data_IF_717650957267
#
_entry.id   IF_717650957267
#
_cell.length_a   1.000
_cell.length_b   1.000
_cell.length_c   1.000
_cell.angle_alpha   90.00
_cell.angle_beta   90.00
_cell.angle_gamma   90.00
#
_symmetry.space_group_name_H-M   'P 1'
#
loop_
_entity.id
_entity.type
_entity.pdbx_description
1 polymer ?
#
# COMPACT_ATOMS: atom_id res chain seq x y z
N UNK A 1 -32.54 -11.64 14.39
CA UNK A 1 -31.69 -10.58 14.17
C UNK A 1 -30.30 -10.75 14.23
N UNK A 2 -29.10 -10.71 13.43
CA UNK A 2 -27.96 -10.94 14.01
C UNK A 2 -27.73 -10.14 14.85
N UNK A 3 -27.15 -10.95 16.08
CA UNK A 3 -26.33 -9.85 16.84
C UNK A 3 -24.79 -9.46 16.35
N UNK A 4 -24.69 -7.99 16.38
CA UNK A 4 -23.78 -7.25 16.13
C UNK A 4 -22.67 -7.00 17.07
N UNK A 5 -22.88 -7.37 18.29
CA UNK A 5 -21.68 -7.16 19.53
C UNK A 5 -20.58 -7.78 19.31
N UNK A 6 -20.44 -8.95 18.78
CA UNK A 6 -19.15 -9.40 18.51
C UNK A 6 -18.33 -9.11 17.25
N UNK A 7 -18.68 -7.92 16.05
CA UNK A 7 -17.75 -6.90 15.74
C UNK A 7 -17.10 -5.94 16.58
N UNK A 8 -17.52 -5.88 17.56
CA UNK A 8 -16.51 -4.60 18.30
C UNK A 8 -15.93 -5.21 19.58
N UNK A 9 -15.95 -6.63 19.19
CA UNK A 9 -15.03 -7.38 20.60
C UNK A 9 -13.41 -7.13 19.76
N UNK A 10 -11.74 -6.94 20.85
CA UNK A 10 -11.12 -7.24 20.23
C UNK A 10 -10.82 -8.49 19.57
N UNK A 11 -9.47 -8.53 18.89
CA UNK A 11 -9.30 -9.80 18.13
C UNK A 11 -7.33 -9.72 18.05
N UNK A 12 -7.12 -10.74 18.23
CA UNK A 12 -5.53 -11.11 17.91
C UNK A 12 -5.20 -11.28 16.88
N UNK A 13 -4.52 -10.67 16.10
CA UNK A 13 -3.95 -11.11 14.33
C UNK A 13 -2.53 -11.59 14.42
N UNK A 14 -2.11 -12.99 14.63
CA UNK A 14 -0.77 -13.26 15.00
C UNK A 14 0.41 -12.47 16.14
N UNK A 15 -0.56 -12.03 17.15
CA UNK A 15 0.30 -11.02 18.07
C UNK A 15 -0.37 -10.16 18.15
N UNK A 16 -0.98 -9.14 17.12
CA UNK A 16 -0.99 -8.07 17.20
C UNK A 16 -2.54 -8.07 18.09
N UNK A 17 -2.50 -7.05 18.77
CA UNK A 17 -3.44 -6.96 19.24
C UNK A 17 -4.54 -5.67 18.74
N UNK A 18 -5.30 -6.10 17.71
CA UNK A 18 -6.35 -4.97 17.02
C UNK A 18 -7.89 -4.66 18.01
N UNK A 19 -8.21 -3.74 18.37
CA UNK A 19 -9.43 -3.06 19.50
C UNK A 19 -10.70 -3.92 19.02
N UNK A 20 -11.02 -3.77 17.75
CA UNK A 20 -12.70 -4.51 17.45
C UNK A 20 -11.59 -5.21 15.98
N UNK A 21 -13.05 -6.10 15.40
CA UNK A 21 -13.32 -6.21 14.32
C UNK A 21 -13.30 -5.60 12.86
N UNK A 22 -13.81 -4.23 12.77
CA UNK A 22 -13.83 -3.51 11.86
C UNK A 22 -12.43 -2.93 11.13
N UNK A 23 -12.48 -3.37 9.69
CA UNK A 23 -11.21 -3.26 9.29
C UNK A 23 -11.73 -2.21 7.92
N UNK A 24 -10.56 -1.16 7.97
CA UNK A 24 -10.80 -0.36 6.64
C UNK A 24 -10.41 -0.49 5.40
N UNK A 25 -11.19 -1.23 5.07
CA UNK A 25 -10.44 -1.67 2.87
C UNK A 25 -9.60 -0.68 2.24
N UNK A 26 -8.73 -1.74 1.95
CA UNK A 26 -7.68 -0.54 0.87
C UNK A 26 -8.52 0.47 0.02
N UNK A 27 -8.52 1.70 -0.09
CA UNK A 27 -8.99 2.28 -0.89
C UNK A 27 -8.16 3.44 -1.70
N UNK A 28 -7.80 3.32 -2.78
CA UNK A 28 -6.59 4.51 -3.68
C UNK A 28 -7.65 5.73 -3.73
N UNK A 29 -6.91 7.01 -3.41
CA UNK A 29 -7.86 8.11 -3.64
C UNK A 29 -7.13 9.49 -4.67
N UNK A 30 -6.21 8.90 -5.08
CA UNK A 30 -5.08 10.08 -5.88
C UNK A 30 -5.12 11.00 -5.06
N UNK A 31 -4.45 11.33 -3.75
CA UNK A 31 -4.61 12.43 -2.82
C UNK A 31 -3.05 12.65 -3.07
N UNK A 32 -1.84 12.14 -3.40
CA UNK A 32 -0.59 11.93 -3.06
C UNK A 32 0.10 12.41 -4.30
N UNK A 33 -0.17 13.79 -4.73
CA UNK A 33 0.61 14.87 -5.61
C UNK A 33 2.10 14.10 -5.44
N UNK A 34 2.65 14.12 -6.42
CA UNK A 34 4.19 13.50 -6.50
C UNK A 34 4.50 11.77 -5.79
N UNK A 35 3.13 11.23 -5.92
CA UNK A 35 3.78 10.32 -5.44
C UNK A 35 4.07 10.29 -3.44
N UNK A 36 3.73 11.50 -3.04
CA UNK A 36 4.21 12.21 -1.20
C UNK A 36 2.66 11.98 -0.63
N UNK A 37 2.73 11.60 0.17
CA UNK A 37 0.82 11.47 1.10
C UNK A 37 1.12 13.18 1.79
N UNK A 38 0.56 14.09 2.06
CA UNK A 38 0.48 15.29 2.70
C UNK A 38 -0.13 14.77 4.10
N UNK A 39 -0.26 16.37 4.93
CA UNK A 39 -1.04 16.08 5.61
C UNK A 39 -2.42 15.58 5.88
N UNK A 40 -2.58 16.36 4.49
CA UNK A 40 -4.45 16.05 4.05
C UNK A 40 -4.82 14.40 4.24
N UNK A 41 -3.92 13.57 3.82
CA UNK A 41 -3.49 12.22 4.12
C UNK A 41 -3.69 11.73 5.21
N UNK A 42 -2.98 12.01 5.98
CA UNK A 42 -2.67 11.82 7.29
C UNK A 42 -4.20 12.26 7.87
N UNK A 43 -4.37 13.12 8.45
CA UNK A 43 -6.06 13.38 8.40
C UNK A 43 -7.14 13.01 8.10
N UNK A 44 -6.64 12.22 7.12
CA UNK A 44 -7.86 11.57 6.48
C UNK A 44 -7.63 10.28 6.94
N UNK A 45 -6.51 9.28 7.67
CA UNK A 45 -6.62 8.15 8.19
C UNK A 45 -6.74 8.22 10.07
N UNK A 46 -6.15 9.47 10.15
CA UNK A 46 -5.88 9.53 11.70
C UNK A 46 -7.85 9.95 12.01
N UNK A 47 -8.80 10.22 11.66
CA UNK A 47 -10.39 10.64 11.26
C UNK A 47 -10.78 9.17 11.32
N UNK A 48 -10.45 8.44 11.04
CA UNK A 48 -11.05 7.12 10.88
C UNK A 48 -10.66 6.05 11.83
N UNK A 49 -9.45 6.13 12.58
CA UNK A 49 -8.98 5.53 13.92
C UNK A 49 -9.69 6.37 14.80
N UNK A 50 -9.94 7.31 15.14
CA UNK A 50 -10.50 8.11 15.93
C UNK A 50 -11.85 7.73 15.93
N UNK A 51 -12.58 6.84 14.68
CA UNK A 51 -13.96 6.66 14.99
C UNK A 51 -13.92 5.18 15.41
N UNK A 52 -13.04 4.31 16.23
CA UNK A 52 -13.05 3.47 16.82
C UNK A 52 -12.59 2.34 15.11
N UNK A 53 -11.89 2.45 13.88
CA UNK A 53 -11.52 1.57 13.32
C UNK A 53 -10.63 0.75 13.51
N UNK A 54 -10.80 0.02 14.31
CA UNK A 54 -9.61 -1.15 14.74
C UNK A 54 -8.00 -1.57 13.85
N UNK A 55 -8.55 -1.89 12.41
CA UNK A 55 -7.05 -1.98 11.57
C UNK A 55 -7.31 -0.69 10.33
N UNK A 56 -6.72 0.05 9.90
CA UNK A 56 -6.85 0.54 8.44
C UNK A 56 -5.93 -0.07 7.55
N UNK A 57 -6.17 -0.21 6.43
CA UNK A 57 -5.53 -0.62 5.73
C UNK A 57 -5.25 0.44 4.51
N UNK A 58 -4.08 0.36 3.98
CA UNK A 58 -3.49 2.00 3.61
C UNK A 58 -4.48 2.02 1.78
N UNK A 59 -4.42 2.83 1.46
CA UNK A 59 -4.36 2.67 -0.38
C UNK A 59 -3.13 2.13 -0.74
N UNK A 60 -3.21 1.31 -2.33
CA UNK A 60 -2.42 0.50 -2.80
C UNK A 60 -0.94 1.84 -3.01
N UNK A 61 0.26 1.41 -2.28
CA UNK A 61 1.40 2.28 -2.36
C UNK A 61 2.42 1.62 -3.41
N UNK A 62 3.23 1.69 -3.90
CA UNK A 62 3.77 1.06 -4.88
C UNK A 62 5.23 1.04 -4.42
N UNK A 63 5.64 -0.02 -4.66
CA UNK A 63 7.33 -0.30 -4.68
C UNK A 63 8.25 0.13 -5.62
N UNK A 64 9.48 0.07 -5.71
CA UNK A 64 10.05 0.67 -6.22
C UNK A 64 10.77 0.21 -7.38
N UNK A 65 9.41 0.30 -8.25
CA UNK A 65 9.52 0.16 -10.06
C UNK A 65 9.44 1.12 -10.59
N UNK A 66 9.68 1.69 -12.04
CA UNK A 66 8.88 2.83 -12.45
C UNK A 66 7.85 2.25 -12.89
N UNK A 67 7.78 0.92 -13.37
CA UNK A 67 6.03 0.53 -14.06
C UNK A 67 5.13 0.13 -12.65
N UNK A 68 5.29 0.02 -11.92
CA UNK A 68 4.29 0.17 -10.36
C UNK A 68 3.29 0.28 -10.58
N UNK A 69 2.91 2.30 -10.91
CA UNK A 69 1.72 2.97 -11.44
C UNK A 69 1.43 3.48 -12.58
N UNK A 70 0.23 3.47 -12.71
CA UNK A 70 -0.14 4.26 -13.73
C UNK A 70 -0.85 5.89 -13.34
N UNK A 71 -0.67 6.28 -12.24
CA UNK A 71 -1.19 7.11 -11.60
C UNK A 71 0.12 8.35 -10.96
N UNK A 72 0.57 9.18 -11.27
CA UNK A 72 1.26 9.98 -10.44
C UNK A 72 1.01 10.71 -9.07
N UNK A 73 -0.26 10.87 -8.79
CA UNK A 73 -0.71 10.39 -7.21
C UNK A 73 -0.96 9.84 -6.70
N UNK A 74 -1.33 8.89 -7.38
CA UNK A 74 -0.93 7.43 -5.82
C UNK A 74 0.43 7.21 -5.05
N UNK A 75 0.22 7.28 -4.17
CA UNK A 75 1.76 6.87 -3.47
C UNK A 75 2.56 6.02 -3.34
N UNK A 76 3.77 6.41 -3.17
CA UNK A 76 4.99 5.40 -3.73
C UNK A 76 5.42 5.09 -1.99
N UNK A 77 6.00 4.04 -1.40
CA UNK A 77 6.20 3.32 -0.81
C UNK A 77 8.15 3.09 -0.33
N UNK A 78 8.70 4.11 -1.08
CA UNK A 78 10.13 3.70 -1.43
C UNK A 78 10.51 5.09 -1.64
N UNK A 79 10.37 6.31 -2.15
CA UNK A 79 11.18 7.29 -2.05
C UNK A 79 11.07 7.78 -0.70
N UNK A 80 12.40 8.48 0.04
CA UNK A 80 12.68 9.43 1.31
C UNK A 80 11.43 10.20 1.72
N UNK A 81 11.06 11.03 0.57
CA UNK A 81 9.99 12.07 0.79
C UNK A 81 8.55 11.04 0.89
N UNK A 82 8.37 10.35 0.43
CA UNK A 82 7.15 9.72 0.29
C UNK A 82 7.18 8.64 1.55
N UNK A 83 8.17 8.27 2.38
CA UNK A 83 8.21 7.59 3.34
C UNK A 83 8.31 8.37 4.35
N UNK A 84 8.45 9.53 4.83
CA UNK A 84 8.68 10.50 5.87
C UNK A 84 7.29 11.07 5.36
N UNK A 85 6.52 10.99 4.78
CA UNK A 85 5.01 11.52 4.88
C UNK A 85 4.20 10.50 5.14
N UNK A 86 4.80 8.75 4.59
CA UNK A 86 3.91 7.59 5.73
C UNK A 86 4.16 7.76 6.83
N UNK A 87 5.40 8.13 7.69
CA UNK A 87 6.00 8.15 8.92
C UNK A 87 4.99 8.84 9.59
N UNK A 88 4.32 10.23 9.34
CA UNK A 88 3.71 11.02 9.81
C UNK A 88 2.09 10.43 9.49
N UNK A 89 1.83 9.99 8.88
CA UNK A 89 0.22 9.10 8.34
C UNK A 89 0.01 8.22 9.53
N UNK A 90 1.25 7.13 9.42
CA UNK A 90 1.60 6.24 10.75
C UNK A 90 1.17 6.62 11.85
N UNK A 91 2.37 7.72 12.58
CA UNK A 91 2.35 8.51 13.83
C UNK A 91 0.76 9.34 14.14
N UNK A 92 0.21 9.40 13.05
CA UNK A 92 -0.96 10.32 13.09
C UNK A 92 -2.32 9.30 13.90
N UNK A 93 -2.39 7.75 13.04
CA UNK A 93 -2.90 6.88 13.50
C UNK A 93 -3.00 6.46 14.50
N UNK A 94 -1.35 6.20 14.94
CA UNK A 94 -1.17 5.25 16.75
C UNK A 94 -1.52 6.81 17.58
N UNK A 95 -1.40 7.98 17.29
CA UNK A 95 -1.76 8.80 18.35
C UNK A 95 -3.38 9.13 18.38
N UNK A 96 -4.02 8.69 17.11
CA UNK A 96 -5.50 8.28 17.36
C UNK A 96 -5.98 6.98 18.14
N UNK A 97 -4.73 5.96 18.81
CA UNK A 97 -5.04 4.70 18.65
C UNK A 97 -5.67 3.64 18.30
N UNK A 98 -5.45 4.00 16.82
CA UNK A 98 -5.61 2.80 15.70
C UNK A 98 -4.04 1.96 15.49
N UNK A 99 -4.73 1.31 14.45
CA UNK A 99 -3.62 -0.04 13.78
C UNK A 99 -3.86 0.47 12.36
N UNK A 100 -2.52 0.43 11.83
CA UNK A 100 -2.24 0.85 10.76
C UNK A 100 -1.43 -0.24 9.24
N UNK A 101 -1.37 -0.71 8.65
CA UNK A 101 -0.70 -1.74 7.48
C UNK A 101 -0.52 -1.23 6.46
N UNK A 102 0.33 -0.45 5.55
CA UNK A 102 0.79 -0.11 3.89
C UNK A 102 0.11 -1.56 3.28
N UNK A 103 -0.92 -1.04 1.79
CA UNK A 103 -1.36 -1.94 1.17
C UNK A 103 0.45 -2.00 -0.14
N UNK A 104 0.93 -3.07 -0.30
CA UNK A 104 2.56 -2.89 -0.99
C UNK A 104 1.99 -3.58 -2.58
N UNK A 105 1.89 -2.78 -3.23
CA UNK A 105 1.17 -2.68 -4.42
C UNK A 105 2.29 -2.53 -5.85
N UNK A 106 2.05 -3.17 -6.86
CA UNK A 106 2.70 -2.95 -8.20
C UNK A 106 1.12 -3.38 -8.86
N UNK A 107 0.91 -2.58 -10.17
CA UNK A 107 -0.07 -2.60 -11.11
C UNK A 107 -0.30 -3.72 -11.95
N UNK A 108 1.69 -4.05 -12.38
CA UNK A 108 1.93 -4.74 -13.62
C UNK A 108 1.70 -4.78 -14.72
N UNK A 109 1.13 -5.36 -15.48
CA UNK A 109 0.76 -5.76 -16.94
C UNK A 109 -0.75 -4.98 -17.10
N UNK A 110 -1.53 -4.43 -16.26
CA UNK A 110 -2.93 -3.68 -16.29
C UNK A 110 -1.97 -1.95 -16.48
N UNK A 111 -1.10 -1.67 -16.28
CA UNK A 111 -0.38 -0.49 -16.26
C UNK A 111 -0.56 -0.45 -17.79
N UNK A 112 -1.03 1.02 -17.63
CA UNK A 112 -1.15 1.37 -19.23
C UNK A 112 0.39 2.17 -19.63
N UNK A 113 1.20 2.23 -20.72
CA UNK A 113 2.24 2.15 -21.49
C UNK A 113 1.79 4.23 -21.35
N UNK A 114 3.58 5.09 -21.43
CA UNK A 114 2.76 6.49 -21.00
C UNK A 114 2.12 7.02 -20.42
N UNK A 115 2.03 6.70 -18.66
CA UNK A 115 1.24 6.99 -17.92
C UNK A 115 1.61 6.76 -16.78
N UNK A 116 1.63 7.00 -15.48
CA UNK A 116 2.29 7.12 -14.15
C UNK A 116 3.26 8.30 -14.02
N UNK A 117 4.00 7.94 -12.67
CA UNK A 117 5.31 9.17 -12.69
C UNK A 117 6.71 9.13 -13.23
N UNK A 118 6.74 7.47 -14.01
CA UNK A 118 7.88 6.70 -15.09
C UNK A 118 6.89 6.75 -16.55
N UNK A 119 6.80 7.72 -17.37
CA UNK A 119 5.44 7.52 -18.78
C UNK A 119 6.68 6.37 -19.38
N UNK A 120 8.02 6.15 -19.13
CA UNK A 120 8.96 5.42 -20.20
C UNK A 120 9.17 4.27 -19.38
N UNK A 121 8.75 4.08 -18.56
CA UNK A 121 9.17 2.71 -17.72
C UNK A 121 8.57 1.69 -18.39
N UNK A 122 9.33 0.72 -18.85
CA UNK A 122 7.90 -0.64 -19.10
C UNK A 122 6.81 -1.32 -18.15
N UNK A 123 5.69 -1.29 -18.27
CA UNK A 123 5.22 -2.79 -17.67
C UNK A 123 6.24 -3.49 -17.39
N UNK A 124 6.06 -4.26 -15.82
CA UNK A 124 6.18 -5.36 -15.91
C UNK A 124 6.07 -6.36 -14.92
N UNK A 125 5.97 -7.69 -15.13
CA UNK A 125 5.04 -8.50 -14.11
C UNK A 125 5.65 -10.28 -14.41
N UNK A 126 5.30 -11.52 -13.86
CA UNK A 126 5.97 -12.68 -13.57
C UNK A 126 5.72 -13.60 -14.67
N UNK A 127 4.63 -12.68 -15.86
CA UNK A 127 4.81 -13.48 -17.24
C UNK A 127 4.84 -12.89 -18.56
N UNK A 128 5.01 -11.56 -18.55
CA UNK A 128 5.14 -11.37 -19.70
C UNK A 128 3.79 -11.02 -20.52
N UNK A 129 2.88 -11.38 -19.65
CA UNK A 129 1.28 -11.62 -20.28
C UNK A 129 0.38 -10.54 -19.45
N UNK A 130 -0.59 -10.00 -20.33
CA UNK A 130 -1.55 -9.19 -20.03
C UNK A 130 -2.96 -9.74 -19.02
N UNK A 131 -3.46 -9.05 -18.30
CA UNK A 131 -4.81 -9.93 -17.72
C UNK A 131 -5.53 -10.91 -18.71
N UNK A 132 -5.48 -10.69 -19.75
CA UNK A 132 -6.49 -11.22 -21.02
C UNK A 132 -4.98 -12.32 -21.52
N UNK A 133 -4.05 -12.70 -21.04
CA UNK A 133 -3.44 -14.03 -21.16
C UNK A 133 -2.46 -13.74 -22.92
N UNK A 134 -2.86 -12.38 -23.38
CA UNK A 134 -1.65 -12.22 -24.32
C UNK A 134 -0.11 -12.03 -24.14
N UNK A 135 0.44 -12.56 -24.88
CA UNK A 135 1.80 -12.11 -24.18
C UNK A 135 1.98 -11.04 -25.25
N UNK A 136 2.83 -9.90 -24.83
CA UNK A 136 3.09 -8.90 -24.67
C UNK A 136 5.10 -8.70 -24.47
N UNK A 137 5.27 -8.99 -23.75
CA UNK A 137 6.43 -9.08 -23.75
C UNK A 137 7.39 -10.87 -23.07
N UNK A 138 8.68 -11.14 -23.01
CA UNK A 138 8.96 -12.46 -22.97
C UNK A 138 8.76 -12.81 -21.75
N UNK A 139 8.79 -13.60 -20.99
CA UNK A 139 9.11 -14.20 -19.73
C UNK A 139 10.12 -13.45 -19.17
N UNK A 140 10.26 -13.04 -17.86
CA UNK A 140 10.94 -12.45 -17.06
C UNK A 140 11.89 -13.73 -16.91
N UNK A 141 13.08 -13.48 -16.66
CA UNK A 141 14.42 -14.19 -16.06
C UNK A 141 14.22 -14.11 -14.90
N UNK A 142 15.00 -15.37 -14.44
CA UNK A 142 14.81 -15.71 -12.99
C UNK A 142 15.21 -14.45 -11.70
N UNK A 143 16.42 -13.61 -12.29
CA UNK A 143 16.91 -12.25 -11.87
C UNK A 143 15.98 -11.20 -11.81
N UNK A 144 15.15 -11.25 -12.94
CA UNK A 144 14.13 -10.21 -13.13
C UNK A 144 12.75 -10.59 -12.30
N UNK A 145 12.70 -11.66 -11.81
CA UNK A 145 11.74 -12.26 -10.67
C UNK A 145 12.36 -11.73 -9.37
N UNK A 146 13.61 -12.18 -8.90
CA UNK A 146 14.24 -11.76 -7.94
C UNK A 146 14.20 -10.45 -7.78
N UNK A 147 14.83 -9.21 -8.77
CA UNK A 147 14.77 -8.06 -8.63
C UNK A 147 12.87 -7.63 -8.40
N UNK A 148 12.09 -8.05 -8.91
CA UNK A 148 10.83 -7.81 -8.50
C UNK A 148 10.22 -8.14 -6.85
N UNK A 149 10.62 -9.32 -6.16
CA UNK A 149 10.79 -9.83 -5.02
C UNK A 149 11.58 -8.76 -4.20
N UNK A 150 12.58 -8.24 -4.49
CA UNK A 150 13.16 -7.52 -3.60
C UNK A 150 12.68 -6.14 -3.74
N UNK A 151 12.11 -5.62 -4.65
CA UNK A 151 11.28 -4.41 -4.96
C UNK A 151 9.66 -4.54 -3.72
N UNK A 152 9.22 -5.69 -3.19
CA UNK A 152 8.32 -5.71 -2.50
C UNK A 152 8.62 -5.99 -0.74
N UNK A 153 10.01 -6.89 -1.03
CA UNK A 153 10.79 -7.39 0.61
C UNK A 153 11.53 -5.58 0.75
N UNK A 154 11.59 -4.77 0.04
CA UNK A 154 12.58 -3.66 0.53
C UNK A 154 10.97 -2.61 0.90
N UNK A 155 10.11 -2.62 0.50
CA UNK A 155 8.86 -1.91 0.84
C UNK A 155 8.48 -2.10 2.04
N UNK A 156 8.62 -3.66 2.27
CA UNK A 156 8.01 -4.07 3.71
C UNK A 156 8.72 -4.13 4.46
N UNK A 157 10.08 -4.19 4.60
CA UNK A 157 11.37 -3.44 5.52
C UNK A 157 11.07 -2.29 5.90
N UNK A 158 10.38 -1.39 4.89
CA UNK A 158 10.50 0.38 5.24
C UNK A 158 9.11 0.68 5.93
N UNK A 159 8.27 -0.39 5.89
CA UNK A 159 6.99 -0.39 6.79
C UNK A 159 7.33 -0.58 7.84
N UNK A 160 7.70 -1.78 8.32
CA UNK A 160 8.32 -2.09 9.66
C UNK A 160 9.45 -1.26 9.76
N UNK A 161 10.29 -0.26 9.63
CA UNK A 161 10.99 0.53 9.81
C UNK A 161 10.48 1.56 10.69
N UNK A 162 9.42 2.09 9.71
CA UNK A 162 8.46 3.75 10.06
C UNK A 162 7.71 3.29 10.89
N UNK A 163 7.41 1.74 11.34
CA UNK A 163 6.56 1.32 13.03
C UNK A 163 5.24 1.29 12.40
N UNK A 164 4.63 0.85 11.12
CA UNK A 164 3.21 -0.16 10.74
C UNK A 164 3.54 -1.40 11.62
N UNK A 165 2.12 -1.37 11.93
CA UNK A 165 2.08 -3.07 12.77
C UNK A 165 2.26 -3.97 11.45
N UNK A 166 1.72 -3.92 10.66
CA UNK A 166 1.53 -4.93 9.65
C UNK A 166 2.08 -4.48 8.05
N UNK A 167 1.63 -5.61 6.95
CA UNK A 167 1.84 -5.28 5.61
C UNK A 167 0.52 -5.94 5.05
N UNK A 168 -0.20 -5.49 4.02
CA UNK A 168 -0.94 -6.40 3.00
C UNK A 168 -0.24 -6.34 1.73
N UNK A 169 -0.24 -7.42 1.07
CA UNK A 169 0.19 -8.22 -0.15
C UNK A 169 -0.85 -8.36 -1.34
#
# INVERSE_FOLDING_TARGET
MSDTAPLFEPIKIRGMDVPNRVVMAPMTRSFSPGGVPGQDVADYYARRAAADVGLIITEGTTVARGGASGDPRIPNFHEDKALAGWQTVADAVHAAGGKIAPQIWHMGMMRKPGTGPDPDAPSDGPSGKTHKGKQVQPEPTESEVADMVMAYANAAGEAARLGFDSIEL
#
